data_IF_630017436673
#
_entry.id   IF_630017436673
#
_cell.length_a   1.000
_cell.length_b   1.000
_cell.length_c   1.000
_cell.angle_alpha   90.00
_cell.angle_beta   90.00
_cell.angle_gamma   90.00
#
_symmetry.space_group_name_H-M   'P 1'
#
loop_
_entity.id
_entity.type
_entity.pdbx_description
1 polymer ?
#
# COMPACT_ATOMS: atom_id res chain seq x y z
N UNK A 1 -10.88 -11.24 26.77
CA UNK A 1 -10.15 -10.59 25.81
C UNK A 1 -9.87 -9.87 24.68
N UNK A 2 -9.99 -8.28 24.10
CA UNK A 2 -9.95 -8.52 22.48
C UNK A 2 -8.48 -8.60 22.32
N UNK A 3 -8.54 -9.89 21.10
CA UNK A 3 -7.38 -9.89 20.60
C UNK A 3 -6.20 -8.93 20.04
N UNK A 4 -5.18 -8.42 20.47
CA UNK A 4 -4.51 -7.38 20.53
C UNK A 4 -3.70 -7.36 18.88
N UNK A 5 -4.04 -6.28 18.16
CA UNK A 5 -2.82 -6.18 16.93
C UNK A 5 -1.44 -6.01 17.53
N UNK A 6 -0.41 -6.89 16.62
CA UNK A 6 0.80 -6.66 16.79
C UNK A 6 1.63 -6.61 15.55
N UNK A 7 2.44 -5.53 15.58
CA UNK A 7 3.26 -5.71 14.21
C UNK A 7 4.58 -6.40 14.56
N UNK A 8 5.10 -7.15 13.25
CA UNK A 8 5.85 -8.17 13.30
C UNK A 8 6.56 -8.16 11.88
N UNK A 9 7.76 -8.26 11.60
CA UNK A 9 8.70 -8.57 10.37
C UNK A 9 7.95 -9.64 9.06
N UNK A 10 8.31 -9.22 7.88
CA UNK A 10 7.94 -9.93 6.96
C UNK A 10 8.77 -10.11 6.17
N UNK A 11 9.19 -11.20 5.50
CA UNK A 11 10.13 -10.97 4.06
C UNK A 11 9.33 -10.59 2.53
N UNK A 12 9.65 -10.31 1.88
CA UNK A 12 8.73 -9.73 0.50
C UNK A 12 8.62 -10.90 0.16
N UNK A 13 8.65 -12.10 0.11
CA UNK A 13 8.65 -13.61 -0.03
C UNK A 13 7.30 -14.13 0.45
N UNK A 14 7.24 -13.73 1.83
CA UNK A 14 6.24 -13.73 2.82
C UNK A 14 5.05 -13.24 2.44
N UNK A 15 5.93 -11.61 2.41
CA UNK A 15 4.56 -10.46 1.87
C UNK A 15 3.81 -10.80 0.58
N UNK A 16 4.31 -11.16 -0.34
CA UNK A 16 3.74 -11.43 -2.17
C UNK A 16 2.87 -12.87 -1.63
N UNK A 17 3.22 -13.63 -0.96
CA UNK A 17 1.97 -15.11 -0.67
C UNK A 17 1.01 -14.82 -0.42
N UNK A 18 0.86 -13.84 0.61
CA UNK A 18 -0.17 -13.51 2.03
C UNK A 18 -0.87 -12.35 0.39
N UNK A 19 -0.34 -11.34 -0.29
CA UNK A 19 -1.33 -10.70 -1.28
C UNK A 19 -1.62 -11.79 -2.12
N UNK A 20 -0.96 -12.95 -2.50
CA UNK A 20 -1.63 -13.77 -3.89
C UNK A 20 -2.53 -14.68 -3.02
N UNK A 21 -2.87 -14.75 -1.65
CA UNK A 21 -3.73 -15.94 -1.17
C UNK A 21 -5.39 -15.04 -0.74
N UNK A 22 -5.00 -13.44 -0.63
CA UNK A 22 -6.19 -12.91 -0.43
C UNK A 22 -6.56 -11.49 -1.34
N UNK A 23 -5.82 -11.40 -2.51
CA UNK A 23 -5.77 -10.96 -3.46
C UNK A 23 -5.18 -11.44 -4.82
N UNK A 24 -5.87 -12.01 -5.40
CA UNK A 24 -5.74 -12.80 -6.60
C UNK A 24 -5.39 -11.82 -8.04
N UNK A 25 -5.73 -10.34 -8.14
CA UNK A 25 -5.70 -9.83 -9.11
C UNK A 25 -4.20 -9.30 -9.29
N UNK A 26 -3.70 -9.23 -8.18
CA UNK A 26 -2.12 -8.38 -7.51
C UNK A 26 -1.17 -9.29 -8.06
N UNK A 27 -0.26 -8.77 -9.09
CA UNK A 27 0.73 -9.23 -9.00
C UNK A 27 1.71 -9.54 -8.39
N UNK A 28 2.70 -10.66 -7.63
CA UNK A 28 3.71 -10.23 -7.02
C UNK A 28 4.98 -8.91 -6.89
N UNK A 29 5.37 -7.95 -6.26
CA UNK A 29 5.91 -6.98 -6.11
C UNK A 29 7.60 -7.76 -6.38
N UNK A 30 8.29 -7.04 -7.20
CA UNK A 30 10.10 -7.75 -7.44
C UNK A 30 10.71 -7.05 -6.37
N UNK A 31 10.47 -6.06 -5.72
CA UNK A 31 11.45 -5.38 -4.57
C UNK A 31 10.73 -4.55 -3.87
N UNK A 32 11.52 -3.80 -2.84
CA UNK A 32 10.84 -3.51 -1.57
C UNK A 32 11.84 -2.25 -0.98
N UNK A 33 11.54 -1.68 0.10
CA UNK A 33 12.16 -1.05 0.91
C UNK A 33 11.89 -1.77 2.10
N UNK A 34 10.99 -2.05 2.59
CA UNK A 34 10.76 -2.70 4.00
C UNK A 34 9.39 -3.54 3.46
N UNK A 35 8.77 -4.15 4.44
CA UNK A 35 7.71 -4.82 4.35
C UNK A 35 7.25 -5.07 5.94
N UNK A 36 5.84 -5.46 6.69
CA UNK A 36 5.50 -5.73 7.55
C UNK A 36 4.07 -6.30 7.91
N UNK A 37 4.00 -6.81 8.43
CA UNK A 37 2.67 -7.31 9.27
C UNK A 37 2.35 -6.83 10.61
N UNK A 38 0.74 -7.27 10.40
CA UNK A 38 -0.17 -7.23 11.44
C UNK A 38 -0.32 -8.64 11.90
N UNK A 39 -0.06 -8.96 13.23
CA UNK A 39 -1.22 -10.38 13.56
C UNK A 39 -1.86 -10.33 15.11
N UNK A 40 -2.38 -11.23 15.18
CA UNK A 40 -2.89 -11.70 15.86
C UNK A 40 -2.92 -13.31 16.63
N UNK A 41 -2.12 -13.07 17.96
CA UNK A 41 -1.92 -14.33 18.86
C UNK A 41 -0.70 -14.98 18.20
N UNK A 42 0.13 -14.28 16.99
CA UNK A 42 1.16 -15.26 16.20
C UNK A 42 0.64 -15.27 14.81
N UNK A 43 -0.89 -15.05 14.73
CA UNK A 43 -0.93 -15.16 13.02
C UNK A 43 -0.98 -13.92 12.40
N UNK A 44 -0.30 -13.51 10.80
CA UNK A 44 -0.49 -13.03 10.06
C UNK A 44 -1.68 -12.72 9.74
N UNK A 45 -2.33 -11.38 9.77
CA UNK A 45 -3.54 -10.88 9.47
C UNK A 45 -3.77 -10.19 7.95
N UNK A 46 -2.43 -9.74 7.70
CA UNK A 46 -2.51 -8.40 7.10
C UNK A 46 -0.82 -8.08 6.81
N UNK A 47 -0.58 -7.78 5.61
CA UNK A 47 0.67 -7.23 5.09
C UNK A 47 0.79 -5.74 4.24
N UNK A 48 1.81 -5.45 4.73
CA UNK A 48 2.44 -4.14 3.45
C UNK A 48 3.59 -4.11 3.18
N UNK A 49 3.80 -4.09 1.80
CA UNK A 49 5.05 -3.95 0.90
C UNK A 49 5.26 -2.15 0.56
N UNK A 50 6.10 -1.80 1.30
CA UNK A 50 6.61 -0.45 0.92
C UNK A 50 7.58 -0.59 -0.04
N UNK A 51 7.73 0.09 -1.07
CA UNK A 51 8.98 0.38 -1.71
C UNK A 51 8.96 2.08 -2.31
N UNK A 52 10.05 1.98 -3.26
CA UNK A 52 9.90 3.29 -4.45
C UNK A 52 8.94 3.39 -5.02
N UNK A 53 8.32 4.94 -5.47
CA UNK A 53 6.93 5.48 -5.88
C UNK A 53 7.08 4.68 -7.57
N UNK A 54 6.12 3.87 -8.05
CA UNK A 54 6.20 3.47 -9.17
C UNK A 54 6.32 4.86 -10.27
N UNK A 55 5.46 5.66 -10.06
CA UNK A 55 6.07 7.12 -10.82
C UNK A 55 7.00 7.44 -10.65
N UNK A 56 8.06 7.25 -11.79
CA UNK A 56 9.23 7.47 -11.48
C UNK A 56 9.43 8.96 -11.29
N UNK A 57 8.78 10.08 -11.40
CA UNK A 57 8.46 11.75 -11.11
C UNK A 57 8.27 11.97 -9.40
N UNK A 58 7.96 11.08 -9.14
CA UNK A 58 7.64 10.94 -7.69
C UNK A 58 8.74 10.10 -6.91
N UNK A 59 9.41 9.49 -7.47
CA UNK A 59 10.70 9.23 -6.98
C UNK A 59 12.18 10.14 -6.65
N UNK A 60 12.08 10.93 -5.40
CA UNK A 60 12.64 11.64 -5.77
C UNK A 60 13.96 11.51 -4.42
N UNK A 61 14.27 9.97 -3.78
CA UNK A 61 14.68 9.39 -2.85
C UNK A 61 14.08 10.12 -1.54
N UNK A 62 13.62 10.65 -1.40
CA UNK A 62 12.60 11.13 0.08
C UNK A 62 11.15 10.47 0.26
N UNK A 63 10.37 10.20 -0.87
CA UNK A 63 8.98 9.54 -0.76
C UNK A 63 9.36 8.03 -1.15
N UNK A 64 8.21 7.45 -0.48
CA UNK A 64 8.39 5.82 -0.49
C UNK A 64 6.53 5.31 -0.93
N UNK A 65 6.67 4.81 -1.71
CA UNK A 65 4.95 4.43 -1.78
C UNK A 65 4.49 2.82 -1.02
N UNK A 66 3.55 2.56 -0.73
CA UNK A 66 2.76 1.57 -0.03
C UNK A 66 2.02 1.36 -1.32
N UNK A 67 3.33 0.09 -2.18
CA UNK A 67 3.18 -0.17 -3.22
C UNK A 67 1.55 -1.71 -2.89
N UNK A 68 1.74 -1.89 -2.06
CA UNK A 68 0.74 -3.44 -1.34
C UNK A 68 0.04 -3.39 -0.08
N UNK A 69 -0.84 -2.83 0.24
CA UNK A 69 -1.69 -3.28 1.21
C UNK A 69 -3.10 -4.22 1.71
N UNK A 70 -2.94 -5.74 2.24
CA UNK A 70 -3.56 -6.46 2.11
C UNK A 70 -4.14 -7.33 3.50
N UNK A 71 -5.10 -7.42 3.80
CA UNK A 71 -5.44 -7.70 5.06
C UNK A 71 -6.83 -9.12 4.91
N UNK A 72 -7.24 -9.72 5.57
CA UNK A 72 -8.01 -10.81 5.54
C UNK A 72 -9.42 -10.33 6.42
N UNK A 73 -8.99 -8.97 6.22
CA UNK A 73 -10.43 -8.30 6.97
C UNK A 73 -10.91 -8.15 8.53
N UNK A 74 -9.94 -8.62 9.00
CA UNK A 74 -9.45 -8.59 10.56
C UNK A 74 -9.84 -6.62 10.91
N UNK A 75 -10.20 -6.40 11.85
CA UNK A 75 -10.82 -5.44 12.37
C UNK A 75 -9.82 -4.56 12.58
N UNK A 76 -10.31 -2.99 11.86
CA UNK A 76 -8.87 -2.32 12.40
C UNK A 76 -7.27 -2.74 11.62
N UNK A 77 -7.05 -3.73 11.10
CA UNK A 77 -5.78 -4.15 10.60
C UNK A 77 -5.42 -3.51 9.52
N UNK A 78 -6.38 -2.63 8.68
CA UNK A 78 -5.74 -1.66 7.52
C UNK A 78 -5.12 -0.28 7.95
N UNK A 79 -5.89 -0.21 8.76
CA UNK A 79 -5.55 1.55 9.72
C UNK A 79 -4.01 1.16 10.34
N UNK A 80 -4.15 -0.05 11.44
CA UNK A 80 -2.96 -0.32 11.88
C UNK A 80 -1.58 -0.13 11.28
N UNK A 81 -1.88 -1.10 10.26
CA UNK A 81 -0.96 -0.64 9.11
C UNK A 81 -0.33 0.32 8.41
N UNK A 82 -1.28 1.15 7.56
CA UNK A 82 -1.02 2.32 7.14
C UNK A 82 -0.62 3.03 8.24
N UNK A 83 -0.73 2.94 9.48
CA UNK A 83 0.25 3.82 10.48
C UNK A 83 1.53 3.50 10.98
N UNK A 84 1.77 2.16 10.99
CA UNK A 84 2.83 1.59 11.03
C UNK A 84 4.02 1.80 9.64
N UNK A 85 3.64 1.68 8.62
CA UNK A 85 4.51 1.95 7.33
C UNK A 85 4.80 3.49 7.40
N UNK A 86 4.00 4.66 7.87
CA UNK A 86 4.49 5.61 8.09
C UNK A 86 5.13 5.70 9.13
N UNK A 87 5.46 5.18 10.46
CA UNK A 87 6.16 5.25 11.37
C UNK A 87 7.14 4.65 11.43
N UNK A 88 7.60 3.42 10.13
CA UNK A 88 8.68 3.00 9.69
C UNK A 88 9.19 3.95 8.93
N UNK A 89 8.73 4.09 7.50
CA UNK A 89 8.94 5.22 6.83
C UNK A 89 9.72 6.32 7.41
N UNK A 90 9.03 7.15 8.35
CA UNK A 90 9.75 8.38 9.13
C UNK A 90 11.14 7.90 9.83
N UNK A 91 10.74 7.01 10.33
CA UNK A 91 12.47 6.74 11.00
C UNK A 91 13.45 6.41 10.16
N UNK A 92 12.91 6.07 9.70
CA UNK A 92 13.92 5.65 8.22
C UNK A 92 14.61 6.58 7.12
N UNK A 93 14.27 7.78 7.85
CA UNK A 93 14.52 9.48 6.80
C UNK A 93 13.67 9.68 6.34
N UNK A 94 12.57 8.99 5.61
CA UNK A 94 11.49 9.39 4.45
C UNK A 94 10.74 10.72 4.58
N UNK A 95 10.59 11.64 4.00
CA UNK A 95 9.92 12.90 4.03
C UNK A 95 8.31 12.44 3.86
N UNK A 96 7.88 11.47 3.00
CA UNK A 96 6.38 11.19 3.02
C UNK A 96 6.65 10.47 2.09
N UNK A 97 5.12 9.44 2.13
CA UNK A 97 4.73 8.24 1.94
C UNK A 97 2.95 8.05 1.21
N UNK A 98 3.13 7.93 0.22
CA UNK A 98 1.98 8.09 -0.77
C UNK A 98 1.49 6.53 -0.41
N UNK A 99 0.03 6.51 -1.27
CA UNK A 99 -0.47 5.51 -1.69
C UNK A 99 -1.97 5.37 -2.50
N UNK A 100 -2.23 4.54 -3.60
CA UNK A 100 -3.28 5.12 -4.35
C UNK A 100 -4.03 3.63 -4.14
N UNK A 101 -5.54 4.42 -4.08
CA UNK A 101 -7.22 3.00 -3.66
C UNK A 101 -7.58 3.41 -4.80
N UNK A 102 -8.52 2.27 -5.36
CA UNK A 102 -9.59 2.49 -5.89
C UNK A 102 -10.67 3.79 -5.85
N UNK A 103 -11.02 4.46 -6.47
CA UNK A 103 -12.75 5.85 -6.51
C UNK A 103 -13.15 5.18 -5.13
N UNK A 104 -14.01 3.56 -5.78
CA UNK A 104 -14.85 3.37 -5.21
C UNK A 104 -14.99 3.12 -3.67
N UNK A 105 -13.79 2.88 -3.48
CA UNK A 105 -12.96 3.03 -1.59
C UNK A 105 -13.41 4.12 -0.83
N UNK A 106 -13.22 4.56 0.27
CA UNK A 106 -13.82 5.41 0.60
C UNK A 106 -12.65 5.85 1.54
N UNK A 107 -11.34 5.32 1.74
CA UNK A 107 -10.32 5.68 2.31
C UNK A 107 -10.41 6.05 4.30
N UNK A 108 -11.48 5.10 4.48
CA UNK A 108 -11.73 5.73 6.13
C UNK A 108 -10.76 4.96 6.53
N UNK A 109 -10.14 4.25 6.37
CA UNK A 109 -8.40 3.65 6.72
C UNK A 109 -7.55 4.38 6.99
N UNK A 110 -7.10 4.74 5.63
CA UNK A 110 -6.35 6.28 5.49
C UNK A 110 -6.22 7.08 6.46
N UNK A 111 -7.67 7.96 6.22
CA UNK A 111 -8.33 9.15 7.17
C UNK A 111 -8.17 8.93 8.60
N UNK A 112 -8.43 7.96 9.37
CA UNK A 112 -8.08 7.48 10.18
C UNK A 112 -6.74 7.42 11.23
N UNK A 113 -5.89 7.13 10.05
CA UNK A 113 -4.66 7.09 10.23
C UNK A 113 -3.62 8.24 10.19
N UNK A 114 -4.47 9.55 9.82
CA UNK A 114 -3.76 10.17 9.54
C UNK A 114 -3.33 10.96 7.94
N UNK A 115 -3.63 10.20 6.68
CA UNK A 115 -3.14 10.59 5.44
C UNK A 115 -4.13 11.66 5.20
N UNK A 116 -4.09 12.86 3.76
CA UNK A 116 -4.50 13.23 3.27
C UNK A 116 -5.15 13.07 2.10
N UNK A 117 -6.16 12.74 2.15
CA UNK A 117 -6.53 12.45 0.30
C UNK A 117 -5.81 13.67 -0.49
N UNK A 118 -5.33 13.43 -1.88
CA UNK A 118 -4.60 14.67 -2.57
C UNK A 118 -5.40 15.02 -3.53
N UNK A 119 -6.81 13.85 -3.89
CA UNK A 119 -7.36 14.02 -5.16
C UNK A 119 -7.28 12.77 -6.18
N UNK A 120 -8.22 13.06 -7.17
CA UNK A 120 -8.07 12.38 -8.05
C UNK A 120 -6.53 11.46 -8.83
N UNK A 121 -6.30 10.61 -8.99
CA UNK A 121 -5.24 9.98 -10.10
C UNK A 121 -5.35 9.50 -11.04
N UNK A 122 -4.58 8.99 -12.17
CA UNK A 122 -4.78 8.13 -12.96
C UNK A 122 -6.27 7.86 -13.14
N UNK A 123 -6.75 6.55 -14.65
CA UNK A 123 -7.82 6.92 -14.59
C UNK A 123 -8.05 7.06 -15.96
N UNK A 124 -6.78 8.16 -16.57
CA UNK A 124 -6.69 8.15 -17.85
C UNK A 124 -5.96 7.28 -18.50
N UNK A 125 -6.54 6.87 -20.05
CA UNK A 125 -5.66 5.98 -20.84
C UNK A 125 -3.92 6.44 -20.77
N UNK A 126 -3.64 5.56 -21.18
CA UNK A 126 -1.51 5.77 -21.43
C UNK A 126 -2.67 6.25 -22.93
N UNK A 127 -1.83 7.80 -23.14
CA UNK A 127 -1.94 8.19 -24.66
C UNK A 127 -0.79 8.58 -25.12
N UNK A 128 0.50 8.07 -24.78
CA UNK A 128 1.87 8.03 -25.18
C UNK A 128 1.80 7.27 -26.30
N UNK A 129 3.18 6.64 -26.78
CA UNK A 129 3.50 6.16 -28.00
C UNK A 129 3.71 4.97 -27.71
N UNK A 130 3.93 4.71 -26.34
CA UNK A 130 3.85 2.85 -25.96
C UNK A 130 2.77 2.80 -25.58
N UNK A 131 1.59 2.57 -26.02
CA UNK A 131 0.44 2.62 -25.47
C UNK A 131 -0.01 1.45 -25.94
N UNK A 132 0.35 0.09 -24.49
CA UNK A 132 -0.37 -0.83 -24.90
C UNK A 132 -1.57 -1.90 -25.39
N UNK A 133 -1.34 -2.55 -26.52
CA UNK A 133 -2.13 -3.00 -27.41
C UNK A 133 -3.51 -3.47 -26.42
N UNK A 134 -3.59 -3.85 -25.31
CA UNK A 134 -4.24 -4.41 -24.39
C UNK A 134 -4.45 -3.23 -22.50
N UNK A 135 -5.21 -3.01 -22.39
CA UNK A 135 -5.41 -2.20 -21.21
C UNK A 135 -5.27 -3.39 -19.95
N UNK A 136 -3.89 -3.53 -19.49
CA UNK A 136 -3.96 -4.42 -18.54
C UNK A 136 -4.10 -4.17 -17.20
N UNK A 137 -4.62 -2.91 -17.25
CA UNK A 137 -5.36 -2.91 -15.82
C UNK A 137 -6.39 -1.34 -16.04
N UNK A 138 -7.97 -1.56 -16.00
CA UNK A 138 -8.62 -1.12 -16.36
C UNK A 138 -8.27 0.19 -15.77
N UNK A 139 -9.20 1.42 -16.85
CA UNK A 139 -8.68 2.74 -16.32
C UNK A 139 -9.39 3.26 -16.11
N UNK A 140 -9.43 2.94 -14.45
CA UNK A 140 -10.19 3.32 -13.29
C UNK A 140 -9.91 4.33 -12.45
N UNK A 141 -10.26 5.22 -12.08
CA UNK A 141 -10.16 6.29 -11.43
C UNK A 141 -9.38 5.89 -9.79
N UNK A 142 -8.51 6.64 -9.05
CA UNK A 142 -7.94 6.61 -8.16
C UNK A 142 -7.51 7.88 -7.52
N UNK A 143 -7.81 6.96 -5.99
CA UNK A 143 -7.73 8.30 -5.19
C UNK A 143 -5.94 8.21 -4.43
N UNK A 144 -5.45 9.35 -4.72
CA UNK A 144 -4.26 9.37 -4.16
C UNK A 144 -3.72 10.03 -2.91
N UNK A 145 -3.25 9.58 -1.71
CA UNK A 145 -3.25 10.05 -0.51
C UNK A 145 -1.40 9.82 -0.45
N UNK A 146 -2.01 10.82 1.08
CA UNK A 146 -0.77 11.00 1.21
C UNK A 146 -0.38 11.38 2.47
N UNK A 147 1.06 11.17 3.55
CA UNK A 147 0.73 11.38 4.93
C UNK A 147 2.74 12.04 4.67
N UNK A 148 3.01 13.01 5.71
CA UNK A 148 4.42 13.48 5.88
C UNK A 148 4.32 14.74 7.01
#
# INVERSE_FOLDING_TARGET
>A
MKDKLELVPVSLKEANEFVRRYHRHHKPVTGHKFSVAAAVNGEIVGVAIVGRPVSRYLDDGWTLEVNRLCTDGTRNACSFLYSACWRCAKNMGYKKLITYILKEENGASLKASGWKCIGEAGGERWTGKRRPEVDLYPAQMKLKFEIE
#
